data_IF_582538258327
#
_entry.id   IF_582538258327
#
_cell.length_a   1.000
_cell.length_b   1.000
_cell.length_c   1.000
_cell.angle_alpha   90.00
_cell.angle_beta   90.00
_cell.angle_gamma   90.00
#
_symmetry.space_group_name_H-M   'P 1'
#
loop_
_entity.id
_entity.type
_entity.pdbx_description
1 polymer ?
#
# COMPACT_ATOMS: atom_id res chain seq x y z
N UNK A 1 8.44 -33.07 29.18
CA UNK A 1 8.48 -31.33 28.88
C UNK A 1 7.57 -31.33 27.65
N UNK A 2 6.38 -30.72 28.42
CA UNK A 2 5.24 -30.38 27.45
C UNK A 2 5.86 -28.93 26.87
N UNK A 3 5.54 -29.04 25.54
CA UNK A 3 5.61 -27.39 25.33
C UNK A 3 4.09 -26.84 24.57
N UNK A 4 3.78 -26.47 25.51
CA UNK A 4 2.60 -24.99 25.86
C UNK A 4 2.34 -25.02 24.06
N UNK A 5 1.74 -25.08 23.04
CA UNK A 5 1.50 -24.46 22.27
C UNK A 5 0.18 -23.66 22.50
N UNK A 6 0.84 -22.44 22.61
CA UNK A 6 0.20 -21.26 22.23
C UNK A 6 -0.29 -20.90 21.02
N UNK A 7 -1.91 -21.19 21.19
CA UNK A 7 -2.46 -21.22 20.17
C UNK A 7 -2.91 -19.43 20.03
N UNK A 8 -2.13 -18.66 20.11
CA UNK A 8 -3.06 -16.99 19.49
C UNK A 8 -2.39 -17.55 17.95
N UNK A 9 -3.98 -17.89 17.39
CA UNK A 9 -3.75 -17.55 15.68
C UNK A 9 -3.43 -16.07 15.71
N UNK A 10 -1.84 -16.44 14.92
CA UNK A 10 -0.97 -14.60 13.97
C UNK A 10 -2.14 -14.62 13.22
N UNK A 11 -2.46 -13.18 13.48
CA UNK A 11 -3.39 -12.05 12.65
C UNK A 11 -2.50 -11.70 11.38
N UNK A 12 -2.66 -11.87 10.10
CA UNK A 12 -2.05 -11.34 8.76
C UNK A 12 -1.98 -9.93 9.62
N UNK A 13 -0.51 -9.47 8.74
CA UNK A 13 -0.21 -8.03 9.03
C UNK A 13 0.65 -7.21 7.80
N UNK A 14 -0.33 -6.93 6.85
CA UNK A 14 0.38 -6.29 6.10
C UNK A 14 0.74 -4.75 6.00
N UNK A 15 1.49 -4.31 7.42
CA UNK A 15 1.78 -3.18 7.86
C UNK A 15 0.59 -2.32 8.56
N UNK A 16 0.90 -1.87 9.34
CA UNK A 16 0.60 -0.38 10.37
C UNK A 16 1.23 1.21 9.73
N UNK A 17 1.22 1.21 9.33
CA UNK A 17 1.60 2.74 8.73
C UNK A 17 1.36 3.74 9.32
N UNK A 18 2.94 4.52 9.86
CA UNK A 18 2.32 5.62 10.44
C UNK A 18 1.64 5.48 12.11
N UNK A 19 1.59 4.28 12.38
CA UNK A 19 0.75 3.70 13.61
C UNK A 19 1.74 4.71 14.61
N UNK A 20 2.74 5.07 14.85
CA UNK A 20 3.74 5.88 15.94
C UNK A 20 3.00 7.92 15.84
N UNK A 21 3.09 8.22 14.34
CA UNK A 21 2.61 9.32 14.31
C UNK A 21 0.83 9.28 14.81
N UNK A 22 0.28 8.53 14.70
CA UNK A 22 -1.01 8.34 15.13
C UNK A 22 -0.85 8.34 16.30
N UNK A 23 -0.35 7.67 17.26
CA UNK A 23 -0.89 8.03 18.53
C UNK A 23 -0.15 8.75 19.21
N UNK A 24 0.83 9.71 18.74
CA UNK A 24 1.49 11.43 18.87
C UNK A 24 0.33 12.39 18.62
N UNK A 25 -0.60 12.10 17.42
CA UNK A 25 -1.59 12.53 17.51
C UNK A 25 -2.60 12.74 17.95
N UNK A 26 -3.53 11.58 18.49
CA UNK A 26 -4.60 11.41 19.28
C UNK A 26 -3.68 11.93 21.29
N UNK A 27 -2.84 11.44 21.22
CA UNK A 27 -2.20 12.15 22.74
C UNK A 27 -2.23 13.54 22.49
N UNK A 28 -1.38 14.12 21.45
CA UNK A 28 -2.11 15.50 21.60
C UNK A 28 -3.04 16.36 21.84
N UNK A 29 -3.78 15.37 20.76
CA UNK A 29 -5.52 16.15 20.64
C UNK A 29 -6.28 16.16 22.31
N UNK A 30 -5.76 14.90 22.77
CA UNK A 30 -6.07 15.08 24.60
C UNK A 30 -5.51 16.05 25.18
N UNK A 31 -4.58 16.73 24.86
CA UNK A 31 -3.55 17.47 25.72
C UNK A 31 -4.71 18.90 25.14
N UNK A 32 -5.07 19.31 23.71
CA UNK A 32 -5.98 20.48 23.44
C UNK A 32 -6.74 20.38 23.72
N UNK A 33 -7.47 18.95 24.26
CA UNK A 33 -9.32 18.59 24.33
C UNK A 33 -9.44 19.23 25.84
N UNK A 34 -7.85 19.18 26.80
CA UNK A 34 -7.57 19.41 28.07
C UNK A 34 -7.68 21.35 28.83
N UNK A 35 -7.01 21.40 27.58
CA UNK A 35 -6.48 23.58 27.44
C UNK A 35 -8.48 23.90 27.29
N UNK A 36 -8.89 23.51 25.88
CA UNK A 36 -9.70 24.05 25.28
C UNK A 36 -10.92 23.75 27.08
N UNK A 37 -11.33 22.59 27.67
CA UNK A 37 -11.78 22.64 28.60
C UNK A 37 -11.40 23.65 29.80
N UNK A 38 -10.20 23.43 30.23
CA UNK A 38 -9.67 24.27 31.28
C UNK A 38 -10.23 26.08 31.04
N UNK A 39 -9.85 26.43 29.69
CA UNK A 39 -10.23 27.85 29.27
C UNK A 39 -12.05 27.98 29.27
N UNK A 40 -12.58 27.32 28.63
CA UNK A 40 -13.86 27.18 28.80
C UNK A 40 -14.70 27.73 30.05
N UNK A 41 -13.92 26.92 30.99
CA UNK A 41 -14.51 27.22 32.64
C UNK A 41 -13.40 28.51 32.96
N UNK A 42 -12.71 29.07 32.14
CA UNK A 42 -11.68 30.52 32.72
C UNK A 42 -13.22 31.43 31.68
N UNK A 43 -13.02 31.51 30.96
CA UNK A 43 -14.22 32.33 30.01
C UNK A 43 -15.31 32.91 30.78
N UNK A 44 -15.93 31.33 31.30
CA UNK A 44 -17.11 31.39 31.96
C UNK A 44 -17.35 32.26 33.44
N UNK A 45 -16.12 32.69 33.46
CA UNK A 45 -15.96 33.41 34.89
C UNK A 45 -15.51 34.82 34.62
N UNK A 46 -14.72 34.83 33.86
CA UNK A 46 -13.86 36.16 33.30
C UNK A 46 -14.35 37.27 31.78
N UNK A 47 -15.14 35.89 30.90
CA UNK A 47 -15.77 36.38 29.51
C UNK A 47 -14.37 37.03 28.57
N UNK A 48 -13.33 36.86 29.14
CA UNK A 48 -12.26 37.10 28.28
C UNK A 48 -12.24 36.76 26.64
N UNK A 49 -12.51 37.45 25.81
CA UNK A 49 -12.05 36.91 24.54
C UNK A 49 -10.95 36.42 23.96
N UNK A 50 -10.16 36.71 24.45
CA UNK A 50 -8.68 35.61 24.61
C UNK A 50 -9.33 34.43 24.82
N UNK A 51 -9.65 33.98 25.64
CA UNK A 51 -9.74 32.40 26.26
C UNK A 51 -10.72 31.89 25.01
N UNK A 52 -11.90 32.85 24.26
CA UNK A 52 -12.39 32.00 23.41
C UNK A 52 -11.68 31.61 22.37
N UNK A 53 -10.55 32.44 21.63
CA UNK A 53 -9.64 31.92 20.84
C UNK A 53 -9.04 30.92 20.86
N UNK A 54 -8.36 30.85 22.46
CA UNK A 54 -7.31 30.00 22.71
C UNK A 54 -8.55 28.30 22.69
N UNK A 55 -9.90 28.43 22.73
CA UNK A 55 -11.22 27.28 22.61
C UNK A 55 -10.53 27.02 21.43
N UNK A 56 -11.35 27.81 20.63
CA UNK A 56 -11.70 27.51 19.25
C UNK A 56 -10.37 27.61 18.24
N UNK A 57 -9.02 27.65 18.54
CA UNK A 57 -7.68 27.04 17.99
C UNK A 57 -7.71 25.32 18.75
N UNK A 58 -7.66 25.26 20.50
CA UNK A 58 -7.50 24.04 20.45
C UNK A 58 -8.44 22.79 19.88
N UNK A 59 -9.67 23.01 19.39
CA UNK A 59 -10.84 22.62 19.33
C UNK A 59 -10.69 22.06 17.99
N UNK A 60 -10.45 23.30 16.69
CA UNK A 60 -10.12 22.86 15.38
C UNK A 60 -8.90 22.25 15.27
N UNK A 61 -7.66 22.14 15.83
CA UNK A 61 -6.24 21.09 15.98
C UNK A 61 -6.49 20.15 16.69
N UNK A 62 -7.30 19.94 17.59
CA UNK A 62 -7.81 18.62 18.30
C UNK A 62 -8.82 17.78 17.11
N UNK A 63 -9.87 18.37 16.36
CA UNK A 63 -10.87 17.95 15.77
C UNK A 63 -9.68 17.28 14.56
N UNK A 64 -9.07 17.83 13.91
CA UNK A 64 -8.40 17.61 12.75
C UNK A 64 -7.20 16.25 13.35
N UNK A 65 -6.79 16.47 14.21
CA UNK A 65 -5.87 15.34 15.13
C UNK A 65 -6.76 13.41 15.22
N UNK A 66 -7.82 14.11 15.29
CA UNK A 66 -9.17 12.83 15.76
C UNK A 66 -9.17 12.52 14.28
N UNK A 67 -9.38 13.36 13.05
CA UNK A 67 -9.63 13.05 11.90
C UNK A 67 -8.94 12.04 11.00
N UNK A 68 -7.69 13.07 10.91
CA UNK A 68 -6.34 12.10 11.37
C UNK A 68 -6.03 10.88 11.58
N UNK A 69 -6.14 10.24 12.43
CA UNK A 69 -6.19 9.01 13.05
C UNK A 69 -7.43 7.83 12.66
N UNK A 70 -8.54 8.82 12.50
CA UNK A 70 -9.83 7.70 11.67
C UNK A 70 -9.82 7.52 10.63
N UNK A 71 -8.53 8.26 9.65
CA UNK A 71 -8.59 8.23 8.49
C UNK A 71 -7.19 7.09 8.20
N UNK A 72 -6.52 7.32 9.31
CA UNK A 72 -5.41 6.17 9.53
C UNK A 72 -5.62 4.58 9.93
N UNK A 73 -6.54 4.60 10.54
CA UNK A 73 -7.38 3.47 10.84
C UNK A 73 -8.28 3.01 9.85
N UNK A 74 -8.99 3.61 9.01
CA UNK A 74 -9.72 3.01 7.72
C UNK A 74 -8.60 2.87 6.46
N UNK A 75 -7.30 3.47 6.24
CA UNK A 75 -6.59 3.19 5.38
C UNK A 75 -6.15 1.89 6.02
N UNK A 76 -5.46 1.61 6.99
CA UNK A 76 -5.46 0.43 7.31
C UNK A 76 -5.58 -0.99 7.00
N UNK A 77 -6.59 -0.25 8.01
CA UNK A 77 -8.03 -1.37 7.61
C UNK A 77 -9.31 -2.14 6.42
N UNK A 78 -9.64 -1.06 5.54
CA UNK A 78 -10.65 -0.80 4.63
C UNK A 78 -9.67 -0.58 3.47
N UNK A 79 -9.13 0.51 3.68
CA UNK A 79 -8.93 1.36 2.17
C UNK A 79 -7.73 0.35 1.36
N UNK A 80 -6.78 -0.33 1.80
CA UNK A 80 -5.61 -0.86 0.85
C UNK A 80 -6.34 -2.21 0.30
N UNK A 81 -7.39 -2.45 1.04
CA UNK A 81 -7.73 -3.89 1.13
C UNK A 81 -9.08 -3.24 -0.58
N UNK A 82 -9.59 -2.59 0.22
CA UNK A 82 -10.40 -2.01 -1.15
C UNK A 82 -9.68 -1.37 -2.50
N UNK A 83 -8.49 -1.13 -2.30
CA UNK A 83 -7.59 -0.97 -3.67
C UNK A 83 -7.08 -2.30 -4.02
N UNK A 84 -6.73 -3.27 -3.64
CA UNK A 84 -5.90 -4.64 -3.87
C UNK A 84 -7.42 -5.07 -4.30
N UNK A 85 -8.44 -4.89 -4.12
CA UNK A 85 -9.61 -6.04 -4.14
C UNK A 85 -9.87 -5.26 -5.66
N UNK A 86 -9.66 -3.83 -6.15
CA UNK A 86 -10.31 -3.07 -7.24
C UNK A 86 -9.07 -3.54 -8.05
N UNK A 87 -8.16 -3.59 -7.82
CA UNK A 87 -6.62 -4.16 -8.96
C UNK A 87 -7.07 -5.21 -9.48
N UNK A 88 -7.60 -6.70 -8.91
CA UNK A 88 -7.52 -7.83 -9.01
C UNK A 88 -9.04 -7.61 -10.05
N UNK A 89 -9.87 -6.93 -9.35
CA UNK A 89 -11.63 -7.43 -9.87
C UNK A 89 -11.84 -7.13 -11.45
N UNK A 90 -10.94 -6.72 -12.11
CA UNK A 90 -10.92 -6.43 -13.69
C UNK A 90 -9.74 -6.88 -14.98
N UNK A 91 -8.83 -7.80 -13.43
CA UNK A 91 -8.16 -8.71 -14.06
C UNK A 91 -8.23 -10.40 -14.37
N UNK A 92 -8.86 -10.59 -16.19
CA UNK A 92 -9.52 -12.15 -16.17
C UNK A 92 -8.31 -13.03 -15.91
N UNK A 93 -8.48 -13.73 -14.48
CA UNK A 93 -7.13 -14.32 -14.55
C UNK A 93 -7.60 -15.30 -14.49
N UNK A 94 -6.93 -16.49 -14.90
CA UNK A 94 -7.59 -18.11 -15.49
C UNK A 94 -6.74 -19.26 -14.23
N UNK A 95 -6.11 -18.07 -13.70
CA UNK A 95 -5.13 -19.27 -12.33
C UNK A 95 -4.20 -19.71 -13.06
N UNK A 96 -3.66 -19.78 -14.16
CA UNK A 96 -1.91 -20.71 -14.63
C UNK A 96 -1.44 -19.17 -14.95
N UNK A 97 -1.35 -17.84 -14.40
CA UNK A 97 -0.29 -16.78 -15.03
C UNK A 97 1.19 -16.73 -13.53
N UNK A 98 1.76 -16.53 -14.61
CA UNK A 98 2.96 -16.25 -14.11
C UNK A 98 3.19 -14.55 -13.70
N UNK A 99 3.05 -14.61 -12.40
CA UNK A 99 2.44 -12.55 -12.22
C UNK A 99 3.72 -12.66 -10.66
N UNK A 100 4.51 -11.21 -11.42
CA UNK A 100 5.65 -10.14 -10.50
C UNK A 100 4.49 -9.19 -9.94
N UNK A 101 4.69 -9.10 -8.54
CA UNK A 101 4.38 -8.12 -7.71
C UNK A 101 5.70 -7.01 -6.97
N UNK A 102 6.03 -6.19 -7.95
CA UNK A 102 6.93 -4.95 -8.12
C UNK A 102 7.32 -4.07 -6.57
N UNK A 103 8.09 -4.47 -5.48
CA UNK A 103 7.63 -3.44 -4.50
C UNK A 103 6.60 -4.11 -3.48
N UNK A 104 7.32 -5.62 -3.54
CA UNK A 104 5.72 -6.73 -2.70
C UNK A 104 5.60 -6.57 -1.43
N UNK A 105 6.23 -5.42 -0.39
CA UNK A 105 6.59 -5.30 0.84
C UNK A 105 5.74 -6.54 1.52
N UNK A 106 4.94 -6.79 2.88
CA UNK A 106 4.33 -7.90 3.13
C UNK A 106 3.40 -8.13 2.50
N UNK A 107 3.72 -8.29 1.39
CA UNK A 107 3.05 -9.65 0.40
C UNK A 107 0.91 -8.94 0.29
N UNK A 108 0.23 -7.84 -0.04
CA UNK A 108 -0.86 -7.44 0.22
C UNK A 108 -1.14 -7.81 -1.22
N UNK A 109 -0.66 -7.32 -2.07
CA UNK A 109 -0.59 -7.91 -3.69
C UNK A 109 0.16 -9.17 -3.92
N UNK A 110 0.88 -9.61 -3.87
CA UNK A 110 1.32 -10.92 -3.79
C UNK A 110 0.50 -11.98 -3.65
N UNK A 111 -0.14 -12.03 -2.23
CA UNK A 111 -0.53 -12.98 -1.74
C UNK A 111 -2.40 -12.69 -2.31
N UNK A 112 -2.64 -11.71 -3.27
CA UNK A 112 -3.88 -11.44 -3.34
C UNK A 112 -4.03 -12.41 -5.04
N UNK A 113 -2.75 -12.34 -5.43
CA UNK A 113 -2.43 -13.07 -6.47
C UNK A 113 -2.44 -14.49 -6.66
N UNK A 114 -1.42 -14.50 -5.51
CA UNK A 114 -1.56 -16.36 -5.32
C UNK A 114 -2.70 -17.04 -4.79
N UNK A 115 -3.98 -16.32 -4.22
CA UNK A 115 -4.93 -16.94 -4.10
C UNK A 115 -5.61 -17.12 -5.62
N UNK A 116 -5.74 -16.69 -6.63
CA UNK A 116 -6.04 -16.50 -7.55
C UNK A 116 -5.44 -17.37 -8.79
N UNK A 117 -4.32 -17.79 -8.26
CA UNK A 117 -3.49 -18.84 -9.05
C UNK A 117 -3.84 -20.52 -8.92
N UNK A 118 -4.47 -21.29 -9.70
CA UNK A 118 -4.35 -22.69 -9.68
C UNK A 118 -3.16 -23.28 -9.41
N UNK A 119 -2.42 -22.97 -11.07
CA UNK A 119 -1.39 -23.57 -11.47
C UNK A 119 -0.08 -22.91 -11.49
N UNK A 120 -0.13 -21.62 -11.41
CA UNK A 120 0.35 -20.36 -11.54
C UNK A 120 1.38 -19.76 -10.57
N UNK A 121 2.43 -18.87 -10.64
CA UNK A 121 3.07 -18.76 -9.44
C UNK A 121 3.03 -17.34 -9.18
N UNK A 122 2.67 -16.81 -8.21
CA UNK A 122 3.26 -15.19 -7.53
C UNK A 122 4.35 -14.93 -7.44
N UNK A 123 5.34 -14.74 -8.18
CA UNK A 123 6.56 -14.13 -7.85
C UNK A 123 6.59 -12.28 -6.87
N UNK A 124 7.31 -12.34 -5.68
CA UNK A 124 7.47 -10.62 -5.50
C UNK A 124 8.65 -10.36 -5.14
N UNK A 125 9.25 -9.17 -5.59
CA UNK A 125 9.96 -8.39 -5.16
C UNK A 125 10.33 -7.17 -4.51
N UNK A 126 11.28 -7.28 -3.96
CA UNK A 126 11.60 -6.21 -3.01
C UNK A 126 12.79 -5.59 -2.39
N UNK A 127 13.64 -4.60 -2.08
CA UNK A 127 14.60 -4.40 -1.73
C UNK A 127 14.92 -4.60 0.00
N UNK A 128 13.89 -4.48 0.43
CA UNK A 128 13.81 -4.51 2.16
C UNK A 128 14.35 -3.43 2.85
N UNK A 129 14.68 -2.66 2.25
CA UNK A 129 15.73 -1.31 2.68
C UNK A 129 14.85 0.12 3.39
N UNK A 130 13.76 -0.74 4.08
CA UNK A 130 12.79 0.55 4.74
C UNK A 130 13.38 1.32 5.77
N UNK A 131 12.85 2.42 6.07
CA UNK A 131 13.25 3.01 7.18
C UNK A 131 12.96 2.73 8.41
N UNK A 132 13.34 2.71 9.75
CA UNK A 132 13.00 2.13 10.70
C UNK A 132 11.86 2.28 11.34
N UNK A 133 10.65 3.10 10.52
CA UNK A 133 9.06 2.96 10.74
C UNK A 133 8.53 1.99 9.92
N UNK A 134 9.12 1.42 8.90
CA UNK A 134 8.50 0.68 7.65
C UNK A 134 9.77 -0.52 7.86
N UNK A 135 9.85 -1.33 8.62
CA UNK A 135 10.82 -2.34 8.44
C UNK A 135 9.52 -3.70 8.10
N UNK A 136 10.05 -3.86 6.82
CA UNK A 136 9.81 -5.16 6.14
C UNK A 136 10.66 -5.83 5.76
N UNK A 137 10.39 -6.99 5.63
CA UNK A 137 10.98 -8.00 5.54
C UNK A 137 10.65 -9.10 5.41
N UNK A 138 11.57 -10.12 4.63
CA UNK A 138 10.72 -11.25 3.05
C UNK A 138 10.23 -12.38 4.26
N UNK A 139 10.42 -12.38 5.84
CA UNK A 139 10.04 -13.52 6.64
C UNK A 139 8.16 -12.55 6.71
N UNK A 140 8.09 -11.40 7.16
CA UNK A 140 6.99 -11.17 7.59
C UNK A 140 6.03 -11.75 6.04
N UNK A 141 6.35 -10.93 4.71
CA UNK A 141 5.65 -11.85 4.00
C UNK A 141 5.47 -13.26 3.87
N UNK A 142 6.49 -14.08 3.87
CA UNK A 142 6.49 -15.59 4.12
C UNK A 142 5.23 -15.72 5.27
N UNK A 143 5.24 -15.15 6.63
CA UNK A 143 4.80 -15.11 7.56
C UNK A 143 2.70 -15.15 6.92
N UNK A 144 3.12 -13.88 6.62
CA UNK A 144 1.55 -12.99 6.06
C UNK A 144 1.37 -14.76 4.80
N UNK A 145 2.09 -14.85 4.40
CA UNK A 145 1.65 -16.38 2.93
C UNK A 145 1.13 -17.33 3.99
N UNK A 146 1.91 -17.66 4.89
CA UNK A 146 1.77 -19.11 5.68
C UNK A 146 0.40 -18.71 6.89
N UNK A 147 -0.11 -17.91 7.10
CA UNK A 147 -1.19 -17.73 7.70
C UNK A 147 -3.05 -17.49 6.51
N UNK A 148 -2.20 -17.11 4.93
CA UNK A 148 -3.45 -17.16 4.42
C UNK A 148 -3.46 -18.40 3.58
N UNK A 149 -2.24 -19.46 3.90
CA UNK A 149 -2.20 -20.88 3.37
C UNK A 149 -1.99 -20.93 1.90
N UNK A 150 -1.18 -19.72 1.12
CA UNK A 150 -0.67 -20.01 -0.53
C UNK A 150 0.80 -19.65 -0.50
N UNK A 151 2.34 -20.56 0.82
CA UNK A 151 3.29 -20.82 0.32
C UNK A 151 3.54 -21.42 -0.41
N UNK A 152 2.86 -22.34 -0.95
CA UNK A 152 2.87 -23.07 -2.70
C UNK A 152 3.05 -22.51 -3.87
N UNK A 153 2.13 -21.53 -3.79
CA UNK A 153 1.91 -20.46 -4.67
C UNK A 153 2.93 -18.96 -4.77
N UNK A 154 3.57 -18.97 -3.96
CA UNK A 154 4.52 -17.41 -4.37
C UNK A 154 5.75 -17.98 -4.03
N UNK A 155 6.79 -17.14 -4.60
CA UNK A 155 7.82 -16.72 -4.69
C UNK A 155 8.86 -15.65 -3.97
N UNK A 156 9.20 -15.32 -3.19
CA UNK A 156 10.15 -13.93 -2.49
C UNK A 156 11.69 -13.75 -3.23
N UNK A 157 12.07 -12.41 -3.69
CA UNK A 157 12.69 -12.57 -4.40
C UNK A 157 13.77 -11.40 -3.57
N UNK A 158 14.68 -10.90 -3.01
CA UNK A 158 15.57 -9.61 -2.65
C UNK A 158 16.04 -9.20 -4.29
N UNK A 159 16.08 -7.50 -4.71
CA UNK A 159 16.35 -7.33 -5.65
C UNK A 159 15.66 -5.69 -5.61
N UNK A 160 16.34 -4.87 -6.82
CA UNK A 160 16.12 -3.65 -7.08
C UNK A 160 15.15 -3.47 -8.25
N UNK A 161 14.23 -2.81 -8.39
CA UNK A 161 13.01 -2.75 -9.15
C UNK A 161 13.61 -2.00 -10.72
N UNK A 162 14.59 -1.33 -10.64
CA UNK A 162 15.75 -0.62 -11.40
C UNK A 162 16.30 -1.57 -12.38
N UNK A 163 16.54 -2.69 -11.95
CA UNK A 163 17.45 -3.96 -12.55
C UNK A 163 16.77 -5.48 -11.91
N UNK A 164 15.65 -5.88 -12.88
CA UNK A 164 14.99 -7.35 -12.07
C UNK A 164 15.96 -8.25 -12.84
N UNK A 165 15.77 -9.29 -11.47
CA UNK A 165 16.64 -10.44 -11.78
C UNK A 165 15.59 -11.59 -12.72
N UNK A 166 14.99 -10.80 -13.93
CA UNK A 166 14.42 -11.92 -14.67
C UNK A 166 14.73 -11.49 -16.18
N UNK A 167 14.44 -12.69 -16.82
CA UNK A 167 14.60 -12.74 -18.63
C UNK A 167 13.29 -11.86 -18.71
N UNK A 168 13.15 -11.38 -20.03
CA UNK A 168 12.09 -10.92 -21.08
C UNK A 168 11.27 -11.62 -21.41
N UNK A 169 9.93 -10.95 -21.26
CA UNK A 169 8.75 -11.79 -20.78
C UNK A 169 8.73 -12.58 -20.78
N UNK A 170 8.67 -12.64 -19.43
CA UNK A 170 8.42 -13.63 -18.56
C UNK A 170 7.01 -13.63 -17.71
N UNK A 171 6.40 -12.90 -17.39
CA UNK A 171 5.35 -12.35 -16.31
C UNK A 171 4.20 -12.18 -17.52
N UNK A 172 2.88 -12.37 -17.12
CA UNK A 172 1.82 -12.34 -17.84
C UNK A 172 1.26 -10.86 -17.11
N UNK A 173 1.21 -11.14 -15.95
CA UNK A 173 1.06 -9.84 -14.94
C UNK A 173 1.77 -9.46 -14.16
N UNK A 174 2.10 -8.10 -14.06
CA UNK A 174 2.97 -7.40 -13.50
C UNK A 174 2.26 -6.41 -12.67
N UNK A 175 2.25 -6.52 -11.18
CA UNK A 175 1.91 -5.01 -10.30
C UNK A 175 2.66 -4.52 -9.35
N UNK A 176 2.13 -3.22 -8.97
CA UNK A 176 2.74 -2.82 -8.03
C UNK A 176 2.26 -2.25 -7.43
N UNK A 177 2.14 -1.37 -6.31
CA UNK A 177 1.18 -0.34 -5.41
C UNK A 177 2.24 0.76 -4.17
N UNK A 178 1.74 1.91 -4.36
CA UNK A 178 2.39 2.82 -3.49
C UNK A 178 3.78 2.54 -3.20
N UNK A 179 4.62 2.23 -4.46
CA UNK A 179 6.27 2.37 -4.35
C UNK A 179 6.92 2.74 -5.04
N UNK A 180 6.34 3.37 -6.38
CA UNK A 180 6.90 4.19 -7.55
C UNK A 180 7.29 5.51 -7.13
N UNK A 181 6.18 5.66 -6.07
CA UNK A 181 6.22 7.31 -5.73
C UNK A 181 7.70 7.53 -5.07
N UNK A 182 8.18 6.73 -4.55
CA UNK A 182 9.43 6.55 -3.95
C UNK A 182 10.82 6.22 -4.62
N UNK A 183 10.81 5.66 -5.60
CA UNK A 183 11.80 5.30 -6.59
C UNK A 183 12.55 6.13 -7.05
N UNK A 184 13.90 6.94 -6.92
CA UNK A 184 13.99 7.92 -7.75
C UNK A 184 14.05 7.72 -9.23
N UNK A 185 14.42 6.68 -10.02
CA UNK A 185 15.10 6.56 -11.21
C UNK A 185 13.36 5.59 -11.48
N UNK A 186 12.26 6.24 -11.89
CA UNK A 186 10.72 5.65 -12.27
C UNK A 186 11.32 5.33 -13.79
N UNK A 187 11.45 5.83 -14.29
CA UNK A 187 11.67 5.43 -15.72
C UNK A 187 12.46 4.29 -15.97
N UNK A 188 13.94 3.90 -15.17
CA UNK A 188 14.39 3.15 -15.55
C UNK A 188 13.68 1.61 -14.97
N UNK A 189 12.44 1.94 -13.86
CA UNK A 189 12.15 1.15 -13.20
C UNK A 189 10.86 0.33 -14.38
N UNK A 190 10.44 1.55 -14.58
CA UNK A 190 8.64 1.26 -15.80
C UNK A 190 9.42 0.44 -17.05
N UNK A 191 10.61 0.72 -17.71
CA UNK A 191 11.44 -0.05 -18.20
C UNK A 191 12.01 -1.61 -17.64
N UNK A 192 12.11 -1.81 -17.04
CA UNK A 192 12.39 -3.15 -16.40
C UNK A 192 10.94 -3.89 -16.28
N UNK A 193 10.05 -3.27 -15.47
CA UNK A 193 8.61 -3.84 -15.53
C UNK A 193 8.16 -4.73 -16.84
N UNK A 194 8.44 -3.53 -17.77
CA UNK A 194 7.88 -3.60 -19.41
C UNK A 194 8.79 -4.51 -20.07
N UNK A 195 10.05 -4.87 -19.51
CA UNK A 195 10.67 -5.39 -20.35
C UNK A 195 10.45 -7.35 -20.01
N UNK A 196 10.23 -7.45 -18.84
CA UNK A 196 9.89 -8.91 -17.97
C UNK A 196 8.40 -9.01 -18.12
N UNK A 197 7.83 -7.87 -18.62
CA UNK A 197 6.02 -8.55 -19.14
C UNK A 197 6.37 -9.27 -20.04
N UNK A 198 5.16 -10.09 -20.53
CA UNK A 198 4.91 -11.01 -21.50
C UNK A 198 4.19 -10.36 -22.93
N UNK A 199 4.04 -10.27 -24.35
CA UNK A 199 3.24 -9.72 -25.19
C UNK A 199 2.06 -9.98 -24.83
N UNK A 200 0.97 -8.91 -24.93
CA UNK A 200 -0.62 -8.96 -24.62
C UNK A 200 -0.35 -9.28 -23.13
N UNK A 201 0.76 -9.24 -21.84
CA UNK A 201 0.63 -8.77 -20.77
C UNK A 201 0.34 -7.83 -20.13
N UNK A 202 -0.18 -7.61 -18.93
CA UNK A 202 -0.90 -6.27 -18.04
C UNK A 202 0.03 -5.97 -17.16
N UNK A 203 0.48 -4.33 -16.94
CA UNK A 203 1.13 -3.91 -16.29
C UNK A 203 -0.09 -3.03 -15.19
N UNK A 204 0.39 -3.31 -13.90
CA UNK A 204 -1.11 -2.63 -13.46
C UNK A 204 -0.01 -1.64 -12.23
N UNK A 205 -0.14 -0.60 -11.99
CA UNK A 205 0.42 0.27 -11.20
C UNK A 205 -0.71 0.93 -10.53
N UNK A 206 -0.62 1.12 -8.68
CA UNK A 206 -1.79 1.96 -8.09
C UNK A 206 -0.87 2.85 -7.80
N UNK A 207 -0.77 3.89 -7.42
CA UNK A 207 -0.23 4.96 -6.84
C UNK A 207 -1.14 6.17 -6.34
N UNK A 208 -0.97 7.24 -5.90
CA UNK A 208 -1.19 8.39 -5.32
C UNK A 208 -1.20 9.68 -6.43
N UNK A 209 0.16 9.06 -7.42
CA UNK A 209 0.09 9.96 -8.76
C UNK A 209 0.22 8.76 -9.67
N UNK A 210 -0.63 8.00 -9.88
CA UNK A 210 -0.51 7.21 -10.86
C UNK A 210 -0.33 7.49 -12.28
N UNK A 211 -1.59 8.75 -12.70
CA UNK A 211 -1.64 9.19 -13.99
C UNK A 211 -0.33 10.08 -14.31
N UNK A 212 0.52 10.03 -13.88
CA UNK A 212 1.87 10.94 -14.38
C UNK A 212 2.73 9.70 -15.26
N UNK A 213 2.66 8.43 -15.19
CA UNK A 213 2.84 7.30 -15.07
C UNK A 213 2.40 6.94 -17.16
N UNK A 214 1.41 7.73 -17.31
CA UNK A 214 0.87 7.19 -18.27
C UNK A 214 1.84 7.06 -20.15
N UNK A 215 2.19 8.81 -19.83
CA UNK A 215 3.02 8.74 -21.02
C UNK A 215 3.88 7.81 -20.98
N UNK A 216 5.19 7.83 -20.05
CA UNK A 216 5.95 6.65 -19.87
C UNK A 216 5.59 5.26 -20.40
N UNK A 217 4.90 4.91 -19.80
CA UNK A 217 3.93 3.49 -20.45
C UNK A 217 3.70 3.53 -21.35
N UNK A 218 3.21 4.27 -22.15
CA UNK A 218 3.20 4.56 -23.74
C UNK A 218 4.30 4.64 -24.66
N UNK A 219 4.94 5.29 -24.06
CA UNK A 219 6.03 5.54 -25.03
C UNK A 219 7.07 4.10 -24.59
N UNK A 220 6.71 3.16 -23.81
CA UNK A 220 7.54 1.89 -23.67
C UNK A 220 6.94 1.15 -24.20
N UNK A 221 5.11 1.41 -25.19
CA UNK A 221 4.92 0.30 -26.23
C UNK A 221 4.09 -0.90 -25.16
N UNK A 222 2.81 0.26 -24.05
CA UNK A 222 1.33 0.05 -23.78
C UNK A 222 0.78 0.60 -23.90
N UNK A 223 -0.47 -0.07 -24.56
CA UNK A 223 -1.84 0.64 -25.07
C UNK A 223 -2.45 0.64 -23.41
N UNK A 224 -2.71 1.84 -23.10
CA UNK A 224 -3.87 2.37 -21.19
C UNK A 224 -4.91 1.62 -22.29
N UNK A 225 -5.69 0.71 -21.00
CA UNK A 225 -6.72 0.52 -21.37
C UNK A 225 -7.74 0.53 -20.24
N UNK A 226 -7.27 0.94 -19.18
CA UNK A 226 -8.38 1.59 -17.90
C UNK A 226 -7.19 2.64 -17.03
N UNK A 227 -7.83 3.75 -16.67
CA UNK A 227 -7.35 4.70 -15.72
C UNK A 227 -8.43 4.64 -14.66
N UNK A 228 -8.78 4.17 -13.54
CA UNK A 228 -9.92 4.66 -12.39
C UNK A 228 -9.19 4.97 -11.40
N UNK A 229 -10.01 6.00 -10.10
CA UNK A 229 -10.12 6.13 -8.82
C UNK A 229 -10.03 4.50 -8.04
N UNK A 230 -9.03 4.31 -7.22
CA UNK A 230 -8.99 3.21 -6.19
C UNK A 230 -9.64 3.24 -5.21
N UNK A 231 -9.29 4.19 -4.14
CA UNK A 231 -9.67 4.20 -3.06
C UNK A 231 -8.94 5.81 -2.68
N UNK A 232 -8.92 6.41 -1.34
CA UNK A 232 -8.15 7.46 -0.58
C UNK A 232 -7.30 6.38 0.79
N UNK A 233 -5.94 6.63 0.72
CA UNK A 233 -5.15 6.30 1.70
C UNK A 233 -4.76 7.63 2.66
N UNK A 234 -5.36 7.55 3.77
CA UNK A 234 -4.90 9.22 4.85
C UNK A 234 -5.11 10.18 4.09
N UNK A 235 -6.78 10.48 3.36
CA UNK A 235 -7.12 12.09 2.60
C UNK A 235 -6.13 11.76 1.14
N UNK A 236 -5.23 11.13 0.80
CA UNK A 236 -4.72 10.84 -0.72
C UNK A 236 -5.23 9.94 -1.42
N UNK A 237 -5.80 10.78 -2.50
CA UNK A 237 -6.37 9.83 -3.83
C UNK A 237 -5.59 8.99 -4.24
N UNK A 238 -5.57 7.19 -4.70
CA UNK A 238 -4.94 6.37 -4.69
C UNK A 238 -5.76 6.06 -6.60
N UNK A 239 -4.82 6.25 -7.76
CA UNK A 239 -5.49 5.78 -8.73
C UNK A 239 -4.57 4.27 -9.65
N UNK A 240 -5.79 3.84 -9.90
CA UNK A 240 -5.18 2.34 -10.62
C UNK A 240 -4.81 2.74 -12.61
N UNK A 241 -3.68 2.82 -12.73
CA UNK A 241 -3.33 2.32 -13.87
C UNK A 241 -3.20 0.94 -15.05
N UNK A 242 -3.44 0.94 -15.62
CA UNK A 242 -3.69 -0.23 -16.13
C UNK A 242 -2.92 0.12 -17.67
N UNK A 243 -1.95 -0.82 -17.65
CA UNK A 243 -1.33 -1.03 -19.27
C UNK A 243 -1.44 -2.57 -19.99
N UNK A 244 -1.57 -2.69 -21.38
CA UNK A 244 -1.34 -3.47 -22.16
C UNK A 244 -0.09 -4.11 -22.98
N UNK A 245 0.39 -4.33 -22.93
CA UNK A 245 1.54 -5.06 -23.63
C UNK A 245 1.31 -4.95 -25.25
N UNK A 246 1.77 -4.27 -26.15
CA UNK A 246 1.26 -5.16 -27.88
C UNK A 246 1.81 -6.01 -28.05
N UNK A 247 1.24 -7.11 -29.09
CA UNK A 247 1.78 -8.10 -29.36
C UNK A 247 3.18 -7.91 -30.81
N UNK A 248 3.79 -7.37 -30.72
CA UNK A 248 4.90 -7.04 -31.51
C UNK A 248 5.33 -8.20 -32.35
#
# INVERSE_FOLDING_TARGET
>A
MKISANNEKSKVNYGREMMGIMVIAVAFSIVLITIAIWKAILFSKTGDLADLWIIIFCTLFSTAGMAFFLAGIWSGKVGKFRMRDKIFENLEMKGNEDVLDVGCGRGLLLIAAAKRLTTGLATGIDHWKGTVEYRNTSEMTWENARIEGVTDKIKIIDGDVTSLPFTDNRFDVVTTSLMLHHVKNTDLALKEMVRVLKPNGVLVIADIAAGRFKSSMEHLGLTIIQTRFATRLFFMPVWILIGKKEKK
#
